data_IF_839446763603
#
_entry.id   IF_839446763603
#
_cell.length_a   1.000
_cell.length_b   1.000
_cell.length_c   1.000
_cell.angle_alpha   90.00
_cell.angle_beta   90.00
_cell.angle_gamma   90.00
#
_symmetry.space_group_name_H-M   'P 1'
#
loop_
_entity.id
_entity.type
_entity.pdbx_description
1 polymer ?
#
# COMPACT_ATOMS: atom_id res chain seq x y z
N UNK A 1 23.57 -21.36 -57.47
CA UNK A 1 23.36 -20.17 -57.07
C UNK A 1 22.09 -19.80 -56.99
N UNK A 2 21.09 -19.61 -58.00
CA UNK A 2 19.76 -19.44 -57.83
C UNK A 2 18.69 -19.95 -57.15
N UNK A 3 18.66 -21.35 -55.96
CA UNK A 3 18.20 -22.04 -55.49
C UNK A 3 18.72 -21.18 -54.05
N UNK A 4 19.62 -20.71 -54.09
CA UNK A 4 19.89 -20.19 -52.24
C UNK A 4 19.45 -19.16 -52.29
N UNK A 5 19.50 -18.10 -53.35
CA UNK A 5 18.86 -16.61 -53.45
C UNK A 5 17.63 -16.55 -53.23
N UNK A 6 16.42 -17.63 -53.28
CA UNK A 6 14.94 -17.56 -53.32
C UNK A 6 14.88 -18.26 -51.59
N UNK A 7 15.87 -19.37 -51.05
CA UNK A 7 15.91 -19.73 -50.02
C UNK A 7 15.95 -18.64 -49.12
N UNK A 8 16.90 -17.89 -49.63
CA UNK A 8 17.45 -16.70 -48.30
C UNK A 8 16.39 -15.48 -48.53
N UNK A 9 15.55 -15.78 -49.60
CA UNK A 9 14.65 -14.22 -49.94
C UNK A 9 13.47 -14.96 -48.87
N UNK A 10 12.86 -16.47 -48.74
CA UNK A 10 11.93 -17.19 -48.00
C UNK A 10 11.77 -16.84 -46.95
N UNK A 11 13.35 -17.35 -46.45
CA UNK A 11 13.49 -17.03 -44.89
C UNK A 11 13.59 -15.33 -44.39
N UNK A 12 14.25 -14.53 -44.99
CA UNK A 12 13.80 -12.90 -45.03
C UNK A 12 12.33 -13.10 -44.40
N UNK A 13 11.90 -13.15 -45.39
CA UNK A 13 10.33 -12.84 -45.12
C UNK A 13 9.49 -13.47 -43.77
N UNK A 14 9.96 -14.68 -43.91
CA UNK A 14 9.87 -15.48 -42.52
C UNK A 14 9.86 -14.93 -41.39
N UNK A 15 10.88 -14.17 -41.13
CA UNK A 15 11.58 -13.61 -39.90
C UNK A 15 11.32 -12.22 -39.71
N UNK A 16 10.84 -12.01 -40.71
CA UNK A 16 9.97 -10.04 -40.67
C UNK A 16 8.38 -10.21 -40.02
N UNK A 17 7.96 -11.48 -40.78
CA UNK A 17 6.33 -11.82 -40.60
C UNK A 17 6.62 -12.35 -39.19
N UNK A 18 7.34 -13.15 -38.74
CA UNK A 18 7.27 -13.18 -37.24
C UNK A 18 7.61 -12.34 -36.10
N UNK A 19 8.69 -11.17 -36.35
CA UNK A 19 9.32 -10.31 -35.60
C UNK A 19 8.23 -9.43 -35.85
N UNK A 20 7.17 -9.26 -36.61
CA UNK A 20 6.11 -8.39 -36.71
C UNK A 20 4.49 -9.16 -35.91
N UNK A 21 5.01 -10.08 -35.39
CA UNK A 21 3.59 -10.86 -35.22
C UNK A 21 3.95 -11.16 -33.56
N UNK A 22 4.84 -10.72 -33.28
CA UNK A 22 5.71 -10.75 -31.55
C UNK A 22 5.26 -9.63 -31.08
N UNK A 23 4.46 -9.39 -30.18
CA UNK A 23 4.02 -7.81 -29.50
C UNK A 23 5.05 -7.75 -28.47
N UNK A 24 5.58 -6.47 -28.59
CA UNK A 24 7.03 -5.90 -28.07
C UNK A 24 6.45 -5.62 -26.58
N UNK A 25 6.57 -6.81 -25.57
CA UNK A 25 6.33 -6.05 -23.89
C UNK A 25 8.17 -5.83 -23.52
N UNK A 26 7.58 -4.36 -23.38
CA UNK A 26 8.88 -3.48 -22.76
C UNK A 26 8.66 -3.98 -21.28
N UNK A 27 9.46 -4.78 -20.39
CA UNK A 27 9.44 -5.38 -18.94
C UNK A 27 9.20 -4.19 -18.10
N UNK A 28 8.52 -3.07 -17.63
CA UNK A 28 8.07 -2.23 -17.12
C UNK A 28 8.39 -2.30 -15.44
N UNK A 29 9.30 -2.06 -15.34
CA UNK A 29 9.71 -2.09 -13.65
C UNK A 29 8.56 -1.26 -13.05
N UNK A 30 7.77 -2.51 -12.00
CA UNK A 30 7.13 -2.01 -11.10
C UNK A 30 7.40 -0.87 -10.24
N UNK A 31 6.34 -0.51 -9.99
CA UNK A 31 7.48 1.31 -8.93
C UNK A 31 6.77 0.44 -7.33
N UNK A 32 7.78 0.60 -6.67
CA UNK A 32 8.16 0.52 -5.42
C UNK A 32 6.24 1.03 -4.93
N UNK A 33 6.12 -0.23 -3.81
CA UNK A 33 4.50 -0.30 -3.25
C UNK A 33 4.94 1.26 -2.13
N UNK A 34 3.53 2.33 -2.11
CA UNK A 34 3.70 3.24 -1.43
C UNK A 34 3.89 2.73 0.07
N UNK A 35 4.62 3.64 0.82
CA UNK A 35 5.30 3.11 2.16
C UNK A 35 3.64 3.19 3.40
N UNK A 36 3.57 2.07 4.37
CA UNK A 36 2.40 2.02 5.09
C UNK A 36 2.18 3.71 6.14
N UNK A 37 1.06 3.59 5.45
CA UNK A 37 0.55 4.86 6.70
C UNK A 37 0.08 4.83 7.78
N UNK A 38 0.73 4.96 8.66
CA UNK A 38 -0.16 4.88 10.33
C UNK A 38 0.59 6.01 10.77
N UNK A 39 0.01 7.29 11.29
CA UNK A 39 0.42 8.13 12.12
C UNK A 39 0.18 8.07 13.73
N UNK A 40 -0.40 7.14 14.50
CA UNK A 40 -0.48 6.61 15.60
C UNK A 40 -1.52 7.48 16.04
N UNK A 41 -1.87 8.64 15.57
CA UNK A 41 -2.45 9.98 16.38
C UNK A 41 -4.20 9.31 16.82
N UNK A 42 -4.73 8.00 16.21
CA UNK A 42 -6.03 7.23 16.37
C UNK A 42 -5.47 7.10 17.89
N UNK A 43 -4.40 6.03 17.79
CA UNK A 43 -4.13 5.61 19.66
C UNK A 43 -3.91 6.45 20.03
N UNK A 44 -3.00 7.68 20.08
CA UNK A 44 -2.96 8.73 21.07
C UNK A 44 -4.11 9.43 21.70
N UNK A 45 -5.09 9.79 20.54
CA UNK A 45 -6.03 10.32 20.84
C UNK A 45 -7.20 9.33 21.64
N UNK A 46 -7.12 8.33 21.45
CA UNK A 46 -7.83 7.22 22.14
C UNK A 46 -7.51 7.27 23.76
N UNK A 47 -6.46 7.06 23.76
CA UNK A 47 -5.59 7.61 25.30
C UNK A 47 -5.92 8.50 26.05
N UNK A 48 -5.84 9.50 25.16
CA UNK A 48 -6.47 10.62 25.77
C UNK A 48 -7.70 11.28 26.30
N UNK A 49 -8.76 10.22 25.48
CA UNK A 49 -10.26 10.35 25.97
C UNK A 49 -9.97 9.25 27.29
N UNK A 50 -9.41 8.38 27.17
CA UNK A 50 -9.56 7.39 27.94
C UNK A 50 -8.88 7.98 29.67
N UNK A 51 -7.89 8.47 29.62
CA UNK A 51 -7.30 9.27 30.68
C UNK A 51 -8.34 10.36 30.55
N UNK A 52 -9.04 11.22 29.66
CA UNK A 52 -10.10 11.61 30.56
C UNK A 52 -11.27 11.50 31.30
N UNK A 53 -11.98 10.60 30.51
CA UNK A 53 -12.62 9.51 31.86
C UNK A 53 -11.73 9.35 32.63
N UNK A 54 -11.13 8.58 33.07
CA UNK A 54 -10.39 8.56 34.04
C UNK A 54 -10.74 9.35 35.27
N UNK A 55 -9.97 10.77 34.98
CA UNK A 55 -10.18 11.72 35.36
C UNK A 55 -11.50 12.42 35.91
N UNK A 56 -12.60 12.53 35.36
CA UNK A 56 -13.57 12.65 35.60
C UNK A 56 -14.12 11.46 36.51
N UNK A 57 -14.01 10.32 36.25
CA UNK A 57 -14.31 9.42 37.56
C UNK A 57 -13.55 9.53 38.64
N UNK A 58 -12.83 9.70 38.77
CA UNK A 58 -11.81 10.19 40.00
C UNK A 58 -11.99 11.62 40.78
N UNK A 59 -12.72 12.53 40.06
CA UNK A 59 -13.25 13.90 40.34
C UNK A 59 -14.43 13.25 41.32
N UNK A 60 -15.45 12.99 40.48
CA UNK A 60 -16.15 12.08 40.95
C UNK A 60 -16.59 11.44 42.54
N UNK A 61 -15.32 10.43 42.21
CA UNK A 61 -15.22 9.43 42.98
C UNK A 61 -14.75 10.28 44.59
N UNK A 62 -14.03 11.06 44.60
CA UNK A 62 -12.80 12.04 45.97
C UNK A 62 -14.26 13.20 46.35
N UNK A 63 -15.13 13.98 44.90
CA UNK A 63 -16.17 14.67 45.68
C UNK A 63 -17.20 13.72 46.52
N UNK A 64 -17.73 12.53 45.93
CA UNK A 64 -18.81 11.65 46.65
C UNK A 64 -17.69 11.23 47.76
N UNK A 65 -17.01 11.24 48.00
CA UNK A 65 -16.01 10.36 49.35
C UNK A 65 -15.79 11.66 50.32
N UNK A 66 -15.17 12.73 50.31
CA UNK A 66 -15.90 13.67 50.96
C UNK A 66 -17.01 14.41 50.89
N UNK A 67 -18.16 14.57 50.76
CA UNK A 67 -19.35 14.11 51.19
C UNK A 67 -20.04 13.31 51.78
N UNK A 68 -19.56 11.64 51.72
CA UNK A 68 -20.05 10.57 53.29
C UNK A 68 -19.02 10.77 54.03
N UNK A 69 -18.26 11.99 53.87
CA UNK A 69 -16.87 11.71 55.17
C UNK A 69 -17.19 12.93 56.14
N UNK A 70 -17.92 13.68 55.65
CA UNK A 70 -18.70 15.09 56.11
C UNK A 70 -19.64 14.96 56.99
N UNK A 71 -20.39 13.73 56.87
CA UNK A 71 -21.99 13.57 57.62
C UNK A 71 -21.30 12.42 58.34
#
# INVERSE_FOLDING_TARGET
>A
MAVSRVFFGILAVAVIVLSVSIPAVQAQSQSPSPAPASDGTSIDQGIAYVLMLVALVLTYLIHAADITHSF
#
